data_IF_670793582101
#
_entry.id   IF_670793582101
#
_cell.length_a   1.000
_cell.length_b   1.000
_cell.length_c   1.000
_cell.angle_alpha   90.00
_cell.angle_beta   90.00
_cell.angle_gamma   90.00
#
_symmetry.space_group_name_H-M   'P 1'
#
loop_
_entity.id
_entity.type
_entity.pdbx_description
1 polymer ?
#
# COMPACT_ATOMS: atom_id res chain seq x y z
N UNK A 1 -11.97 -34.45 18.00
CA UNK A 1 -12.41 -33.44 16.90
C UNK A 1 -11.51 -32.23 17.44
N UNK A 2 -10.57 -31.77 17.13
CA UNK A 2 -9.95 -30.61 17.92
C UNK A 2 -9.87 -29.36 17.04
N UNK A 3 -10.49 -28.22 16.76
CA UNK A 3 -11.09 -27.27 16.48
C UNK A 3 -9.80 -26.02 16.53
N UNK A 4 -8.75 -26.48 15.89
CA UNK A 4 -8.32 -25.44 15.93
C UNK A 4 -8.52 -24.07 15.24
N UNK A 5 -8.85 -22.99 16.08
CA UNK A 5 -9.52 -21.81 16.01
C UNK A 5 -7.80 -20.72 15.22
N UNK A 6 -7.89 -20.78 13.96
CA UNK A 6 -6.83 -20.10 13.92
C UNK A 6 -6.65 -18.70 13.57
N UNK A 7 -6.51 -18.09 14.81
CA UNK A 7 -6.31 -16.34 15.37
C UNK A 7 -5.27 -16.06 14.30
N UNK A 8 -5.21 -15.39 13.05
CA UNK A 8 -4.08 -14.92 12.65
C UNK A 8 -4.04 -13.47 13.49
N UNK A 9 -3.12 -13.01 13.96
CA UNK A 9 -2.81 -12.05 14.46
C UNK A 9 -1.72 -11.22 13.05
N UNK A 10 -2.15 -9.97 12.99
CA UNK A 10 -1.54 -9.63 11.23
C UNK A 10 0.11 -8.98 12.72
N UNK A 11 1.32 -9.74 12.03
CA UNK A 11 2.60 -9.20 12.68
C UNK A 11 2.44 -7.52 13.35
N UNK A 12 1.98 -6.55 12.99
CA UNK A 12 1.60 -5.69 14.02
C UNK A 12 0.42 -5.21 14.88
N UNK A 13 -0.09 -6.17 15.20
CA UNK A 13 -0.69 -6.27 16.47
C UNK A 13 -2.30 -5.98 16.76
N UNK A 14 -2.54 -5.00 15.36
CA UNK A 14 -3.96 -4.29 15.21
C UNK A 14 -5.20 -5.51 15.31
N UNK A 15 -5.95 -4.82 16.58
CA UNK A 15 -7.46 -5.73 16.70
C UNK A 15 -8.04 -4.89 15.89
N UNK A 16 -8.52 -5.37 14.79
CA UNK A 16 -9.49 -4.63 14.01
C UNK A 16 -11.09 -4.96 14.38
N UNK A 17 -11.50 -5.59 15.33
CA UNK A 17 -12.68 -5.86 15.94
C UNK A 17 -13.45 -4.90 16.45
N UNK A 18 -13.01 -3.33 16.67
CA UNK A 18 -13.37 -2.44 17.38
C UNK A 18 -13.78 -1.15 16.99
N UNK A 19 -14.83 -1.21 15.76
CA UNK A 19 -15.16 -0.08 14.80
C UNK A 19 -15.51 0.38 13.30
N UNK A 20 -14.33 -0.88 12.45
CA UNK A 20 -15.27 -0.40 10.90
C UNK A 20 -16.08 -1.21 11.14
N UNK A 21 -17.76 -0.54 11.54
CA UNK A 21 -18.69 -0.33 10.67
C UNK A 21 -18.84 -0.73 8.90
N UNK A 22 -19.37 -1.74 9.09
CA UNK A 22 -19.33 -2.47 7.65
C UNK A 22 -19.47 -1.53 6.53
N UNK A 23 -18.90 -0.22 6.42
CA UNK A 23 -18.97 0.52 5.29
C UNK A 23 -18.29 0.25 4.05
N UNK A 24 -19.78 0.34 3.37
CA UNK A 24 -19.91 -0.30 2.36
C UNK A 24 -18.82 0.06 1.30
N UNK A 25 -18.43 1.65 1.67
CA UNK A 25 -17.18 2.27 0.50
C UNK A 25 -16.23 2.83 1.33
N UNK A 26 -14.83 2.80 1.14
CA UNK A 26 -14.27 3.26 1.76
C UNK A 26 -12.72 3.78 0.91
N UNK A 27 -12.39 4.73 1.09
CA UNK A 27 -11.49 6.24 0.00
C UNK A 27 -10.01 5.63 0.72
N UNK A 28 -8.93 5.48 0.58
CA UNK A 28 -7.70 5.11 0.85
C UNK A 28 -7.11 5.87 -0.54
N UNK A 29 -6.16 6.69 -0.79
CA UNK A 29 -4.67 7.02 -1.19
C UNK A 29 -3.46 6.01 -0.67
N UNK A 30 -2.84 5.97 -1.71
CA UNK A 30 -1.28 5.38 -1.84
C UNK A 30 -0.26 6.52 -2.80
N UNK A 31 0.91 6.10 -2.03
CA UNK A 31 1.99 6.79 -2.30
C UNK A 31 3.17 5.66 -2.07
N UNK A 32 4.46 6.42 -2.76
CA UNK A 32 5.56 5.78 -3.17
C UNK A 32 6.58 6.55 -2.93
N UNK A 33 7.91 7.03 -2.27
CA UNK A 33 9.02 7.40 -2.66
C UNK A 33 9.95 7.03 -2.08
N UNK A 34 11.48 6.83 -3.43
CA UNK A 34 12.66 6.76 -3.34
C UNK A 34 13.46 7.75 -3.18
N UNK A 35 14.74 7.62 -2.78
CA UNK A 35 15.96 8.56 -2.64
C UNK A 35 16.89 8.00 -3.34
N UNK A 36 17.15 8.16 -4.72
CA UNK A 36 18.44 8.30 -5.43
C UNK A 36 17.79 6.34 -6.83
N UNK A 37 16.58 5.96 -6.26
CA UNK A 37 16.14 5.29 -7.26
C UNK A 37 16.86 4.77 -8.32
N UNK A 38 17.30 3.52 -7.69
CA UNK A 38 17.74 2.58 -6.37
C UNK A 38 17.97 3.64 -5.43
N UNK A 39 17.76 3.17 -4.68
CA UNK A 39 18.21 3.69 -3.08
C UNK A 39 16.62 3.47 -1.78
N UNK A 40 16.94 3.94 -0.47
CA UNK A 40 16.11 4.20 0.32
C UNK A 40 14.93 4.87 -0.23
N UNK A 41 13.94 3.76 0.10
CA UNK A 41 12.91 3.45 0.12
C UNK A 41 11.14 3.54 0.75
N UNK A 42 9.91 4.59 1.13
CA UNK A 42 8.82 4.67 1.57
C UNK A 42 8.27 4.02 0.88
N UNK A 43 6.86 3.89 1.57
CA UNK A 43 5.66 3.82 1.29
C UNK A 43 4.36 4.02 2.15
N UNK A 44 3.17 4.60 1.69
CA UNK A 44 2.24 4.81 2.40
C UNK A 44 0.84 5.11 1.57
N UNK A 45 -0.24 4.26 2.78
CA UNK A 45 -1.64 4.99 2.32
C UNK A 45 -2.33 5.59 3.58
N UNK A 46 -3.03 6.50 3.06
CA UNK A 46 -4.12 7.46 3.63
C UNK A 46 -5.74 7.12 3.58
N UNK A 47 -6.15 6.81 4.33
CA UNK A 47 -7.49 6.54 4.59
C UNK A 47 -8.66 8.37 4.53
N UNK A 48 -9.69 8.40 4.30
CA UNK A 48 -10.33 9.03 4.25
C UNK A 48 -11.26 9.74 5.30
N UNK A 49 -10.69 8.65 6.73
CA UNK A 49 -10.92 9.02 8.06
C UNK A 49 -9.86 9.22 8.80
N UNK A 50 -9.06 9.63 7.74
CA UNK A 50 -7.37 10.58 8.44
C UNK A 50 -6.46 8.76 9.42
N UNK A 51 -6.74 7.98 8.77
CA UNK A 51 -5.85 6.49 9.56
C UNK A 51 -5.09 6.44 8.10
N UNK A 52 -4.22 6.09 8.65
CA UNK A 52 -2.77 5.85 7.91
C UNK A 52 -1.79 4.83 7.91
N UNK A 53 -0.63 4.22 7.45
CA UNK A 53 0.46 3.70 7.70
C UNK A 53 0.60 3.93 6.59
N UNK A 54 2.73 3.51 6.86
CA UNK A 54 3.56 3.61 6.12
C UNK A 54 4.54 2.91 6.59
N UNK A 55 5.68 2.49 5.60
CA UNK A 55 7.23 1.77 5.85
C UNK A 55 8.32 2.12 4.87
N UNK A 56 9.30 1.74 5.51
CA UNK A 56 10.64 1.77 4.46
C UNK A 56 11.21 0.76 4.12
N UNK A 57 11.74 0.65 3.14
CA UNK A 57 13.09 -0.36 2.92
C UNK A 57 14.44 0.18 2.75
N UNK A 58 15.35 -0.37 3.13
CA UNK A 58 16.76 0.39 2.85
C UNK A 58 17.18 0.50 1.77
N UNK A 59 17.05 -0.19 0.70
CA UNK A 59 16.95 -0.24 -0.51
C UNK A 59 15.76 -0.63 -1.35
N UNK A 60 15.28 0.12 -2.36
CA UNK A 60 14.03 0.13 -3.62
C UNK A 60 14.10 1.00 -4.63
N UNK A 61 12.95 0.53 -5.50
CA UNK A 61 13.01 1.93 -6.47
C UNK A 61 11.49 2.81 -6.05
N UNK A 62 11.38 3.44 -6.64
CA UNK A 62 10.02 4.29 -6.90
C UNK A 62 9.28 3.38 -6.97
N UNK A 63 9.26 2.37 -8.31
CA UNK A 63 8.19 1.62 -7.99
C UNK A 63 7.83 0.67 -7.58
N UNK A 64 8.48 0.36 -6.91
CA UNK A 64 8.74 -0.67 -5.02
C UNK A 64 7.67 -0.15 -4.09
N UNK A 65 7.95 1.25 -4.05
CA UNK A 65 7.04 1.86 -3.13
C UNK A 65 5.58 1.60 -3.58
N UNK A 66 5.60 2.35 -4.58
CA UNK A 66 4.06 2.46 -4.99
C UNK A 66 3.33 1.40 -5.59
N UNK A 67 4.34 -0.13 -5.77
CA UNK A 67 3.52 -1.13 -5.18
C UNK A 67 3.22 -1.20 -3.96
N UNK A 68 4.15 -0.96 -3.02
CA UNK A 68 3.80 -1.32 -1.78
C UNK A 68 2.86 -0.51 -0.88
N UNK A 69 2.59 0.30 -1.39
CA UNK A 69 2.00 1.09 -0.75
C UNK A 69 0.32 0.16 -1.16
N UNK A 70 0.06 0.39 -2.55
CA UNK A 70 -0.97 -0.24 -2.88
C UNK A 70 -1.57 -1.99 -2.47
N UNK A 71 -0.25 -2.36 -2.09
CA UNK A 71 0.14 -3.60 -1.85
C UNK A 71 -0.60 -3.94 0.06
N UNK A 72 0.17 -2.77 0.55
CA UNK A 72 -0.79 -2.30 1.96
C UNK A 72 -1.80 -2.21 2.19
N UNK A 73 -2.47 -0.98 1.21
CA UNK A 73 -3.98 -0.50 1.38
C UNK A 73 -4.57 -1.59 1.43
N UNK A 74 -4.41 -2.53 0.27
CA UNK A 74 -5.24 -3.65 0.19
C UNK A 74 -5.05 -4.94 1.66
N UNK A 75 -4.43 -4.82 1.89
CA UNK A 75 -4.04 -6.09 2.98
C UNK A 75 -5.01 -5.47 4.27
N UNK A 76 -4.52 -4.23 4.52
CA UNK A 76 -4.93 -3.53 5.56
C UNK A 76 -6.62 -3.44 5.76
N UNK A 77 -7.34 -3.45 4.58
CA UNK A 77 -8.70 -3.11 4.80
C UNK A 77 -9.29 -4.43 4.18
N UNK A 78 -9.44 -5.53 4.58
CA UNK A 78 -9.72 -7.19 4.10
C UNK A 78 -11.01 -6.86 4.35
N UNK A 79 -11.92 -6.10 4.83
CA UNK A 79 -13.07 -6.45 5.09
C UNK A 79 -14.38 -5.02 4.45
N UNK A 80 -13.45 -4.30 3.56
CA UNK A 80 -14.01 -3.03 3.29
C UNK A 80 -14.67 -3.67 1.92
N UNK A 81 -16.00 -3.38 1.69
CA UNK A 81 -16.65 -4.29 0.64
C UNK A 81 -16.39 -3.75 -0.69
N UNK A 82 -16.38 -2.00 -0.66
CA UNK A 82 -15.72 -1.68 -1.66
C UNK A 82 -14.94 -0.56 -1.61
N UNK A 83 -13.53 -1.07 -1.62
CA UNK A 83 -12.25 -0.25 -1.59
C UNK A 83 -11.76 0.05 -2.72
N UNK A 84 -11.67 1.95 -2.72
CA UNK A 84 -11.47 2.37 -3.73
C UNK A 84 -9.64 3.17 -3.25
N UNK A 85 -8.97 2.73 -3.63
CA UNK A 85 -7.69 3.02 -4.13
C UNK A 85 -6.90 4.31 -4.81
N UNK A 86 -6.64 5.60 -4.81
CA UNK A 86 -6.10 6.12 -5.01
C UNK A 86 -4.80 6.18 -5.29
N UNK A 87 -3.80 6.91 -7.00
CA UNK A 87 -2.86 6.57 -6.87
C UNK A 87 -2.27 7.57 -7.76
N UNK A 88 -1.67 8.08 -7.78
CA UNK A 88 -0.73 8.95 -9.20
C UNK A 88 0.07 8.20 -9.91
N UNK A 89 0.56 6.68 -9.49
CA UNK A 89 1.45 5.87 -10.43
C UNK A 89 0.21 5.27 -11.13
N UNK A 90 0.36 5.46 -12.58
CA UNK A 90 -0.07 4.69 -13.91
C UNK A 90 0.83 3.46 -13.75
N UNK A 91 2.47 3.24 -13.28
CA UNK A 91 3.20 1.82 -13.11
C UNK A 91 2.00 0.99 -12.32
N UNK A 92 1.45 1.33 -11.07
CA UNK A 92 1.32 0.67 -10.51
C UNK A 92 -0.33 0.46 -10.27
N UNK A 93 -1.06 1.08 -11.08
CA UNK A 93 -2.21 0.87 -11.69
C UNK A 93 -2.63 -0.27 -12.61
N UNK A 94 -1.62 0.25 -14.03
CA UNK A 94 -1.39 -0.48 -15.59
C UNK A 94 -0.84 -2.28 -15.01
N UNK A 95 0.12 -1.95 -13.55
CA UNK A 95 0.53 -3.33 -13.20
C UNK A 95 -0.60 -4.51 -12.69
N UNK A 96 -1.04 -3.71 -11.54
CA UNK A 96 -2.56 -4.77 -11.08
C UNK A 96 -3.21 -5.00 -11.74
N UNK A 97 -4.09 -3.91 -13.12
CA UNK A 97 -4.96 -4.06 -13.59
C UNK A 97 -5.11 -4.93 -14.86
N UNK A 98 -3.65 -4.78 -15.31
CA UNK A 98 -3.47 -5.01 -16.99
C UNK A 98 -2.01 -6.20 -17.07
N UNK A 99 -1.04 -6.04 -15.75
CA UNK A 99 0.19 -6.95 -16.46
C UNK A 99 0.49 -7.89 -15.58
N UNK A 100 -0.18 -8.09 -14.05
CA UNK A 100 0.91 -9.00 -13.63
C UNK A 100 -0.52 -10.63 -13.68
N UNK A 101 -1.27 -10.63 -13.80
CA UNK A 101 -1.80 -11.75 -14.57
C UNK A 101 -0.82 -12.48 -15.43
N UNK A 102 -0.86 -11.18 -16.19
CA UNK A 102 -0.42 -11.88 -17.77
C UNK A 102 1.26 -12.57 -17.81
N UNK A 103 1.86 -11.66 -16.84
CA UNK A 103 2.60 -12.25 -16.61
C UNK A 103 3.31 -13.46 -15.63
N UNK A 104 2.24 -13.68 -14.52
CA UNK A 104 1.96 -15.07 -13.98
C UNK A 104 1.77 -16.27 -14.83
N UNK A 105 0.68 -15.61 -15.76
CA UNK A 105 0.54 -16.64 -17.24
C UNK A 105 2.21 -17.30 -17.57
N UNK A 106 2.45 -16.48 -18.00
CA UNK A 106 4.00 -16.49 -19.21
C UNK A 106 5.22 -16.66 -18.08
N UNK A 107 4.67 -16.99 -17.24
CA UNK A 107 6.20 -18.15 -16.02
C UNK A 107 7.03 -16.59 -15.26
N UNK A 108 6.06 -15.44 -14.97
CA UNK A 108 7.14 -14.11 -14.95
C UNK A 108 7.71 -13.62 -15.43
N UNK A 109 7.11 -13.92 -17.42
CA UNK A 109 7.90 -12.75 -18.00
C UNK A 109 6.84 -11.92 -18.73
N UNK A 110 7.93 -10.42 -19.30
CA UNK A 110 6.86 -9.95 -19.67
C UNK A 110 6.82 -10.34 -21.35
N UNK A 111 6.05 -9.27 -22.13
CA UNK A 111 5.51 -9.74 -23.15
C UNK A 111 6.63 -10.20 -24.52
N UNK A 112 7.82 -8.90 -24.09
CA UNK A 112 9.12 -9.34 -24.64
C UNK A 112 9.79 -10.67 -24.36
N UNK A 113 9.50 -11.24 -23.18
CA UNK A 113 10.20 -12.76 -22.86
C UNK A 113 11.02 -12.56 -21.75
N UNK A 114 11.22 -10.33 -21.21
CA UNK A 114 12.56 -10.74 -20.11
C UNK A 114 11.27 -10.98 -18.94
N UNK A 115 12.50 -11.26 -17.89
CA UNK A 115 11.76 -11.32 -16.54
C UNK A 115 10.89 -10.43 -15.90
N UNK A 116 10.29 -10.80 -15.49
CA UNK A 116 9.30 -9.43 -14.83
C UNK A 116 9.57 -9.14 -13.50
N UNK A 117 9.98 -7.32 -13.55
CA UNK A 117 10.48 -7.03 -12.53
C UNK A 117 9.67 -6.85 -11.24
N UNK A 118 9.91 -6.65 -9.84
CA UNK A 118 9.42 -6.92 -8.39
C UNK A 118 8.28 -8.17 -8.24
N UNK A 119 8.77 -9.16 -9.25
CA UNK A 119 7.63 -10.37 -9.04
C UNK A 119 7.24 -10.51 -7.69
N UNK A 120 8.13 -10.39 -6.50
CA UNK A 120 7.94 -10.77 -5.07
C UNK A 120 6.47 -10.27 -4.99
N UNK A 121 6.45 -9.02 -5.19
CA UNK A 121 5.18 -8.15 -4.41
C UNK A 121 3.91 -8.35 -5.65
N UNK A 122 4.49 -8.68 -6.71
CA UNK A 122 2.99 -8.67 -7.67
C UNK A 122 2.39 -10.41 -7.33
N UNK A 123 3.71 -11.36 -7.08
CA UNK A 123 2.71 -12.28 -6.38
C UNK A 123 2.21 -12.03 -4.99
N UNK A 124 2.53 -11.34 -4.25
CA UNK A 124 1.79 -10.92 -2.85
C UNK A 124 0.21 -9.78 -3.23
N UNK A 125 0.28 -9.03 -4.47
CA UNK A 125 -0.69 -8.37 -5.04
C UNK A 125 -1.63 -9.31 -5.27
N UNK A 126 -1.50 -10.41 -6.34
CA UNK A 126 -2.25 -11.44 -7.03
C UNK A 126 -2.85 -12.39 -4.85
N UNK A 127 -1.99 -12.78 -4.65
CA UNK A 127 -2.65 -13.55 -3.42
C UNK A 127 -3.68 -12.42 -2.43
N UNK A 128 -3.18 -11.41 -2.40
CA UNK A 128 -4.48 -10.15 -1.60
C UNK A 128 -5.54 -10.25 -2.87
N UNK A 129 -5.48 -10.20 -3.44
CA UNK A 129 -6.73 -10.45 -4.59
C UNK A 129 -7.39 -11.34 -4.44
N UNK A 130 -7.00 -12.86 -4.57
CA UNK A 130 -7.42 -13.79 -4.41
C UNK A 130 -8.32 -14.02 -2.97
N UNK A 131 -7.31 -13.75 -2.15
CA UNK A 131 -8.12 -13.77 -1.02
C UNK A 131 -9.15 -12.85 -0.54
N UNK A 132 -9.38 -11.61 -0.90
CA UNK A 132 -10.19 -11.20 -1.18
C UNK A 132 -11.58 -11.45 -1.70
N UNK A 133 -11.51 -12.25 -3.10
CA UNK A 133 -12.12 -12.84 -3.66
C UNK A 133 -12.85 -14.15 -2.92
N UNK A 134 -12.13 -14.83 -2.47
CA UNK A 134 -12.65 -16.15 -1.85
C UNK A 134 -13.46 -15.51 -0.41
N UNK A 135 -13.09 -14.38 0.28
CA UNK A 135 -13.72 -14.10 0.99
C UNK A 135 -14.69 -13.72 0.51
N UNK A 136 -15.48 -13.19 -0.29
CA UNK A 136 -16.72 -12.70 -1.33
C UNK A 136 -16.75 -11.38 -1.26
N UNK A 137 -15.33 -10.82 -1.35
CA UNK A 137 -15.61 -9.47 -1.26
C UNK A 137 -14.96 -8.90 -2.89
N UNK A 138 -15.43 -7.89 -3.62
CA UNK A 138 -15.26 -7.97 -4.94
C UNK A 138 -13.79 -7.18 -4.75
N UNK A 139 -13.22 -6.95 -6.22
CA UNK A 139 -11.68 -6.69 -6.71
C UNK A 139 -11.81 -4.87 -5.85
N UNK A 140 -10.69 -4.50 -5.91
CA UNK A 140 -10.53 -3.02 -5.33
C UNK A 140 -10.83 -2.13 -6.18
N UNK A 141 -11.65 -1.09 -6.20
CA UNK A 141 -11.25 -0.14 -7.74
C UNK A 141 -10.26 1.04 -7.40
N UNK A 142 -9.50 1.11 -8.71
CA UNK A 142 -8.47 1.85 -8.57
C UNK A 142 -8.32 2.96 -9.33
N UNK A 143 -8.40 4.41 -8.67
CA UNK A 143 -8.64 5.67 -9.35
C UNK A 143 -7.56 6.24 -9.34
N UNK A 144 -7.10 6.58 -11.05
CA UNK A 144 -5.79 7.35 -11.13
C UNK A 144 -6.40 8.47 -10.37
N UNK A 145 -5.41 9.33 -9.33
CA UNK A 145 -5.39 10.70 -9.26
C UNK A 145 -3.95 11.36 -10.08
N UNK A 146 -4.02 12.75 -10.36
CA UNK A 146 -3.21 13.73 -10.48
C UNK A 146 -2.34 13.76 -9.26
N UNK A 147 -1.07 13.63 -8.92
CA UNK A 147 -0.45 14.01 -8.28
C UNK A 147 0.01 15.54 -7.85
N UNK A 148 -0.03 16.26 -6.80
CA UNK A 148 0.33 17.63 -6.69
C UNK A 148 -0.65 18.65 -7.10
N UNK A 149 -1.76 18.00 -7.36
CA UNK A 149 -2.68 18.93 -8.08
C UNK A 149 -4.13 19.32 -6.81
N UNK A 150 -3.71 19.19 -5.58
CA UNK A 150 -4.87 19.54 -4.40
C UNK A 150 -5.45 18.19 -4.10
N UNK A 151 -5.27 16.93 -4.71
CA UNK A 151 -6.06 15.94 -4.12
C UNK A 151 -5.38 15.98 -2.43
N UNK A 152 -6.41 16.04 -1.48
CA UNK A 152 -5.52 16.05 -0.12
C UNK A 152 -4.93 14.65 0.58
N UNK A 153 -5.90 13.54 0.51
CA UNK A 153 -5.48 11.97 0.78
C UNK A 153 -4.21 11.84 -0.01
N UNK A 154 -4.24 12.23 -0.81
CA UNK A 154 -2.84 12.15 -1.85
C UNK A 154 -1.42 12.61 -1.23
N UNK A 155 -1.87 13.85 -1.48
CA UNK A 155 -0.66 14.69 -0.76
C UNK A 155 -0.05 14.08 0.73
N UNK A 156 -1.45 13.46 1.33
CA UNK A 156 -0.88 13.51 2.69
C UNK A 156 -0.02 11.87 2.56
N UNK A 157 -0.52 10.72 1.85
CA UNK A 157 0.29 9.71 1.00
C UNK A 157 1.48 10.31 0.76
N UNK A 158 2.22 11.37 0.02
CA UNK A 158 3.39 11.42 -0.50
C UNK A 158 4.46 11.75 0.62
N UNK A 159 3.66 12.76 1.43
CA UNK A 159 4.63 13.07 3.11
C UNK A 159 4.99 12.28 3.54
N UNK A 160 3.85 10.90 3.70
CA UNK A 160 4.41 9.68 4.49
C UNK A 160 5.20 9.51 4.10
N UNK A 161 5.25 8.63 2.46
CA UNK A 161 6.08 8.08 1.91
C UNK A 161 7.85 8.86 1.90
N UNK A 162 7.78 10.07 1.26
CA UNK A 162 8.71 10.48 1.24
C UNK A 162 9.83 10.56 3.10
N UNK A 163 8.77 10.51 3.98
CA UNK A 163 9.45 10.76 5.55
C UNK A 163 9.85 9.07 5.81
N UNK A 164 9.21 8.35 5.32
CA UNK A 164 9.60 6.89 5.43
C UNK A 164 10.97 6.55 4.67
N UNK A 165 10.74 6.94 3.67
CA UNK A 165 12.30 7.15 2.76
C UNK A 165 13.53 7.87 3.26
N UNK A 166 13.02 9.02 3.52
CA UNK A 166 14.03 9.35 4.69
C UNK A 166 14.63 9.02 6.24
N UNK A 167 13.89 8.26 6.87
CA UNK A 167 14.15 7.31 8.10
C UNK A 167 14.82 6.27 7.39
N UNK A 168 14.48 5.34 6.07
CA UNK A 168 15.38 4.35 5.31
C UNK A 168 16.84 4.73 5.26
N UNK A 169 17.17 6.07 4.74
CA UNK A 169 18.10 6.97 4.19
C UNK A 169 19.15 6.86 5.65
N UNK A 170 18.79 7.13 6.73
CA UNK A 170 19.31 7.35 8.10
C UNK A 170 19.27 6.10 8.61
N UNK A 171 19.61 5.13 7.88
CA UNK A 171 19.67 3.61 8.37
C UNK A 171 18.80 3.14 9.80
N UNK A 172 17.48 3.69 9.32
CA UNK A 172 16.42 3.13 10.52
C UNK A 172 15.01 2.81 9.60
N UNK A 173 15.32 1.82 8.85
CA UNK A 173 14.39 0.69 8.44
C UNK A 173 13.02 0.58 9.03
N UNK A 174 11.36 0.84 9.08
CA UNK A 174 10.81 0.65 10.20
C UNK A 174 9.13 0.47 9.13
N UNK A 175 8.18 0.20 10.15
CA UNK A 175 6.51 0.52 9.85
C UNK A 175 6.09 1.50 10.85
N UNK A 176 5.48 2.37 9.99
CA UNK A 176 4.10 2.92 11.08
C UNK A 176 2.67 3.35 10.65
N UNK A 177 1.65 3.34 11.52
CA UNK A 177 0.69 3.65 11.42
C UNK A 177 0.21 4.45 12.71
N UNK A 178 -0.98 5.14 12.43
CA UNK A 178 -1.90 5.96 13.05
C UNK A 178 -2.36 5.04 14.44
N UNK A 179 -2.94 3.93 13.73
CA UNK A 179 -4.15 2.85 14.47
C UNK A 179 -3.29 2.25 15.71
N UNK A 180 -1.79 3.50 16.52
CA UNK A 180 -1.36 2.55 17.29
C UNK A 180 -0.16 1.35 16.89
N UNK A 181 0.94 1.24 17.45
CA UNK A 181 2.24 0.18 16.74
C UNK A 181 3.37 0.77 17.96
N UNK A 182 4.18 -0.57 18.05
CA UNK A 182 5.29 -0.62 19.11
C UNK A 182 6.54 0.44 17.97
N UNK A 183 6.17 1.35 17.23
CA UNK A 183 7.30 2.18 16.32
C UNK A 183 6.91 3.39 17.00
N UNK A 184 8.03 4.51 16.50
CA UNK A 184 7.89 5.25 16.90
C UNK A 184 6.80 6.15 16.03
N UNK A 185 5.87 7.11 16.35
CA UNK A 185 5.35 7.60 15.01
C UNK A 185 6.18 8.51 14.06
N UNK A 186 5.61 8.56 12.96
CA UNK A 186 6.48 9.05 11.99
C UNK A 186 5.94 10.67 11.68
N UNK A 187 7.10 11.19 12.36
CA UNK A 187 6.70 13.14 12.18
C UNK A 187 6.20 13.43 11.13
N UNK A 188 5.08 13.73 10.66
CA UNK A 188 4.44 14.08 9.60
C UNK A 188 3.11 15.15 10.60
N UNK A 189 2.93 15.80 9.46
CA UNK A 189 1.61 16.94 9.88
C UNK A 189 0.01 15.78 9.77
N UNK A 190 -1.26 16.53 10.73
CA UNK A 190 -1.80 16.26 10.59
C UNK A 190 -2.66 16.78 9.47
N UNK A 191 -2.29 17.45 8.51
CA UNK A 191 -2.96 18.27 7.47
C UNK A 191 -1.52 18.18 6.19
N UNK A 192 -2.13 18.60 4.84
CA UNK A 192 -1.09 18.83 3.89
C UNK A 192 -0.37 20.42 4.04
N UNK A 193 1.16 20.39 4.17
CA UNK A 193 1.36 21.84 4.09
C UNK A 193 1.22 22.43 2.96
N UNK A 194 0.36 23.13 2.95
CA UNK A 194 0.19 24.32 1.94
C UNK A 194 1.12 25.10 1.36
N UNK A 195 1.75 24.63 0.25
CA UNK A 195 2.65 24.73 -0.72
C UNK A 195 2.61 26.57 -0.87
N UNK A 196 3.68 27.07 -0.28
CA UNK A 196 3.30 28.90 -0.52
C UNK A 196 3.83 28.94 -1.80
#
# INVERSE_FOLDING_TARGET
MLHLSYTQRSPIGIDYRRGVTESSRYVVATDGACKGNPGPTGWAWVGEDGHWAAGSLPEGTNNIGELLGLLKAIVDHPNVRELVVQADSKYAIDTYEKWMDGHRRRGWKTSTGAPAKNRDILEQLIDAREARRASGMPDVVLEHVRGHRGHVLNEWADERAVRASEHAASGKASAWSSLGGTHELLDVSDAPKKKR
#
